data_IF_957207129516
#
_entry.id   IF_957207129516
#
_cell.length_a   1.000
_cell.length_b   1.000
_cell.length_c   1.000
_cell.angle_alpha   90.00
_cell.angle_beta   90.00
_cell.angle_gamma   90.00
#
_symmetry.space_group_name_H-M   'P 1'
#
loop_
_entity.id
_entity.type
_entity.pdbx_description
1 polymer ?
#
# COMPACT_ATOMS: atom_id res chain seq x y z
N UNK A 1 -45.62 54.01 -19.83
CA UNK A 1 -46.21 53.13 -18.19
C UNK A 1 -44.62 52.59 -17.96
N UNK A 2 -44.90 52.68 -16.06
CA UNK A 2 -43.36 52.46 -15.90
C UNK A 2 -43.51 50.33 -15.64
N UNK A 3 -42.35 50.68 -15.16
CA UNK A 3 -41.85 49.07 -14.27
C UNK A 3 -40.39 49.10 -14.64
N UNK A 4 -39.59 49.80 -13.26
CA UNK A 4 -38.71 49.43 -12.66
C UNK A 4 -38.21 48.14 -12.00
N UNK A 5 -37.23 47.03 -12.64
CA UNK A 5 -36.87 45.94 -11.77
C UNK A 5 -35.88 45.76 -11.24
N UNK A 6 -35.52 46.09 -9.77
CA UNK A 6 -34.67 45.98 -9.12
C UNK A 6 -33.80 44.61 -8.63
N UNK A 7 -32.70 44.67 -8.35
CA UNK A 7 -31.32 43.47 -7.82
C UNK A 7 -31.41 42.47 -8.22
N UNK A 8 -29.99 42.20 -8.39
CA UNK A 8 -28.93 41.49 -7.96
C UNK A 8 -27.80 41.53 -7.91
N UNK A 9 -27.28 41.06 -6.43
CA UNK A 9 -26.64 41.64 -5.90
C UNK A 9 -25.27 40.36 -6.70
N UNK A 10 -23.97 41.54 -6.31
CA UNK A 10 -22.72 40.53 -6.85
C UNK A 10 -22.73 39.23 -5.86
N UNK A 11 -22.29 37.85 -6.22
CA UNK A 11 -21.76 37.22 -5.59
C UNK A 11 -20.72 37.15 -4.83
N UNK A 12 -21.23 37.49 -3.38
CA UNK A 12 -19.81 37.72 -2.86
C UNK A 12 -18.67 36.36 -3.17
N UNK A 13 -17.64 36.52 -2.95
CA UNK A 13 -16.21 35.50 -3.21
C UNK A 13 -16.39 34.49 -1.13
N UNK A 14 -16.85 33.37 -1.85
CA UNK A 14 -16.77 32.18 -0.49
C UNK A 14 -16.03 32.11 -0.51
N UNK A 15 -16.01 31.84 1.71
CA UNK A 15 -14.95 32.36 2.13
C UNK A 15 -13.95 31.24 2.35
N UNK A 16 -12.76 32.07 2.71
CA UNK A 16 -10.99 31.39 2.71
C UNK A 16 -11.37 29.90 3.44
N UNK A 17 -10.76 29.29 2.22
CA UNK A 17 -10.24 27.65 3.56
C UNK A 17 -9.86 27.94 4.79
N UNK A 18 -10.55 26.93 5.97
CA UNK A 18 -9.83 26.97 6.87
C UNK A 18 -8.66 26.47 6.94
N UNK A 19 -7.85 27.05 8.19
CA UNK A 19 -6.25 26.65 8.13
C UNK A 19 -6.34 24.51 7.73
N UNK A 20 -5.69 24.04 6.66
CA UNK A 20 -5.10 22.85 6.99
C UNK A 20 -4.76 22.79 7.72
N UNK A 21 -5.16 22.42 9.41
CA UNK A 21 -4.11 21.90 10.77
C UNK A 21 -3.58 21.00 10.17
N UNK A 22 -2.45 20.62 10.50
CA UNK A 22 -1.59 19.85 10.68
C UNK A 22 -1.89 18.23 10.65
N UNK A 23 -2.24 17.65 9.11
CA UNK A 23 -2.39 16.43 9.12
C UNK A 23 -0.84 15.85 9.37
N UNK A 24 -1.53 15.11 10.97
CA UNK A 24 -0.49 14.37 11.50
C UNK A 24 -0.58 12.96 11.51
N UNK A 25 0.19 12.22 10.98
CA UNK A 25 -0.14 10.25 10.94
C UNK A 25 -0.43 10.12 12.16
N UNK A 26 -1.74 9.89 12.19
CA UNK A 26 -2.18 8.63 13.86
C UNK A 26 -1.62 7.80 13.54
N UNK A 27 -0.12 7.32 14.56
CA UNK A 27 0.74 6.34 14.88
C UNK A 27 0.29 5.85 16.01
N UNK A 28 0.53 4.77 16.97
CA UNK A 28 0.31 4.65 18.09
C UNK A 28 1.97 4.56 18.79
N UNK A 29 2.60 4.69 17.51
CA UNK A 29 4.33 4.38 17.84
C UNK A 29 4.88 5.94 17.78
N UNK A 30 5.76 6.31 18.90
CA UNK A 30 6.33 7.43 18.84
C UNK A 30 7.24 7.28 18.03
N UNK A 31 7.50 7.62 16.24
CA UNK A 31 8.13 7.50 15.30
C UNK A 31 8.18 9.40 14.55
N UNK A 32 8.91 9.08 13.46
CA UNK A 32 9.21 10.45 13.07
C UNK A 32 7.79 10.92 12.46
N UNK A 33 7.03 10.42 11.54
CA UNK A 33 5.57 10.96 11.45
C UNK A 33 5.89 10.76 10.05
N UNK A 34 6.99 9.90 9.48
CA UNK A 34 6.58 10.07 7.97
C UNK A 34 6.97 8.56 7.97
N UNK A 35 6.46 8.10 6.40
CA UNK A 35 6.80 6.77 5.95
C UNK A 35 8.37 6.31 5.97
N UNK A 36 8.05 5.02 6.16
CA UNK A 36 9.81 4.43 5.84
C UNK A 36 9.88 4.70 4.21
N UNK A 37 11.10 5.29 4.03
CA UNK A 37 12.00 4.72 2.81
C UNK A 37 11.88 3.51 2.30
N UNK A 38 12.44 3.43 1.25
CA UNK A 38 13.18 1.62 0.48
C UNK A 38 14.13 1.51 1.95
N UNK A 39 15.60 2.75 1.72
CA UNK A 39 16.12 2.04 2.62
C UNK A 39 15.82 1.76 3.88
N UNK A 40 15.26 2.27 4.54
CA UNK A 40 14.58 2.30 5.99
C UNK A 40 13.88 0.74 5.92
N UNK A 41 13.28 0.23 4.93
CA UNK A 41 12.34 -0.96 4.85
C UNK A 41 14.01 -1.88 4.86
N UNK A 42 14.28 -2.00 4.17
CA UNK A 42 15.78 -2.90 3.75
C UNK A 42 16.51 -3.28 5.20
N UNK A 43 16.96 -1.94 5.50
CA UNK A 43 17.28 -1.99 7.36
C UNK A 43 16.71 -2.79 8.01
N UNK A 44 15.40 -2.03 8.31
CA UNK A 44 14.66 -3.17 9.04
C UNK A 44 14.44 -4.53 8.95
N UNK A 45 14.16 -5.10 7.44
CA UNK A 45 14.35 -6.18 7.07
C UNK A 45 15.68 -7.12 7.73
N UNK A 46 16.74 -6.26 6.75
CA UNK A 46 18.11 -7.19 6.99
C UNK A 46 18.63 -7.40 8.53
N UNK A 47 18.33 -6.25 9.63
CA UNK A 47 18.10 -6.49 11.45
C UNK A 47 16.90 -7.57 11.57
N UNK A 48 15.38 -7.66 11.12
CA UNK A 48 15.29 -8.69 11.58
C UNK A 48 15.86 -10.07 11.29
N UNK A 49 16.62 -10.22 10.00
CA UNK A 49 16.83 -11.28 9.45
C UNK A 49 18.09 -11.90 10.14
N UNK A 50 18.64 -10.97 10.80
CA UNK A 50 20.04 -10.92 11.21
C UNK A 50 19.31 -11.36 12.82
N UNK A 51 18.62 -10.68 13.22
CA UNK A 51 18.19 -11.35 15.09
C UNK A 51 17.44 -12.71 15.41
N UNK A 52 16.97 -13.12 14.11
CA UNK A 52 16.18 -14.21 13.95
C UNK A 52 17.15 -15.60 13.73
N UNK A 53 18.45 -15.62 13.01
CA UNK A 53 19.38 -16.23 12.52
C UNK A 53 18.39 -16.94 10.71
N UNK A 54 17.64 -16.98 10.30
CA UNK A 54 16.61 -17.52 9.25
C UNK A 54 15.46 -18.16 9.89
N UNK A 55 15.46 -18.10 11.32
CA UNK A 55 14.46 -18.96 11.85
C UNK A 55 12.71 -17.97 11.66
N UNK A 56 11.52 -18.61 10.92
CA UNK A 56 10.37 -18.06 10.82
C UNK A 56 9.30 -18.58 11.79
N UNK A 57 8.35 -18.48 12.44
CA UNK A 57 7.45 -18.80 12.71
C UNK A 57 5.99 -18.65 12.29
N UNK A 58 4.58 -19.14 12.44
CA UNK A 58 3.78 -18.51 12.06
C UNK A 58 2.70 -17.29 12.46
N UNK A 59 2.84 -16.51 11.59
CA UNK A 59 2.34 -15.60 11.86
C UNK A 59 0.65 -15.01 11.76
N UNK A 60 0.88 -13.63 12.72
CA UNK A 60 -0.98 -13.97 12.64
C UNK A 60 -1.40 -11.97 12.19
N UNK A 61 -2.41 -11.83 12.14
CA UNK A 61 -2.86 -10.52 12.02
C UNK A 61 -2.07 -9.17 12.62
N UNK A 62 -2.27 -9.46 13.73
CA UNK A 62 -0.83 -8.49 14.49
C UNK A 62 0.04 -8.49 13.67
N UNK A 63 1.00 -9.19 13.82
CA UNK A 63 2.37 -8.76 13.02
C UNK A 63 1.89 -8.34 11.78
N UNK A 64 1.44 -8.40 11.08
CA UNK A 64 0.74 -7.82 9.65
C UNK A 64 0.31 -6.03 10.31
N UNK A 65 -0.29 -5.38 10.80
CA UNK A 65 -1.06 -4.49 11.57
C UNK A 65 0.41 -3.90 12.24
N UNK A 66 0.81 -4.42 13.03
CA UNK A 66 2.16 -3.89 14.02
C UNK A 66 3.35 -3.31 12.73
N UNK A 67 3.90 -4.69 11.40
CA UNK A 67 5.05 -4.51 10.57
C UNK A 67 4.12 -2.65 9.66
N UNK A 68 3.02 -3.13 9.58
CA UNK A 68 2.36 -1.64 8.11
C UNK A 68 2.67 -0.54 9.14
N UNK A 69 2.08 -0.25 10.11
CA UNK A 69 2.00 0.90 11.34
C UNK A 69 3.58 1.15 11.06
N UNK A 70 4.50 0.12 11.62
CA UNK A 70 6.01 0.58 11.88
C UNK A 70 6.44 0.94 10.67
N UNK A 71 6.16 0.89 9.27
CA UNK A 71 6.44 1.44 7.92
C UNK A 71 5.48 2.22 7.67
N UNK A 72 4.87 2.40 7.86
CA UNK A 72 3.69 4.00 7.63
C UNK A 72 3.93 5.05 8.64
N UNK A 73 5.15 4.86 9.81
CA UNK A 73 5.39 5.89 10.81
C UNK A 73 7.30 5.62 10.99
N UNK A 74 7.74 5.14 9.46
CA UNK A 74 9.24 4.99 9.70
C UNK A 74 9.78 4.71 10.87
N UNK A 75 9.17 3.83 11.45
CA UNK A 75 9.74 3.19 13.09
C UNK A 75 10.52 2.14 12.87
N UNK A 76 12.23 2.43 13.22
CA UNK A 76 13.14 1.48 13.64
C UNK A 76 12.61 0.15 14.29
N UNK A 77 13.48 -0.91 13.60
CA UNK A 77 13.21 -2.44 14.31
C UNK A 77 13.42 -2.15 15.79
N UNK A 78 14.29 -1.80 16.25
CA UNK A 78 14.95 -1.81 17.44
C UNK A 78 13.73 -0.58 18.83
N UNK A 79 13.14 0.49 17.74
CA UNK A 79 12.10 1.09 18.55
C UNK A 79 11.00 0.54 18.65
N UNK A 80 10.54 -0.48 17.54
CA UNK A 80 9.62 -1.24 17.69
C UNK A 80 9.16 -2.28 18.16
N UNK A 81 10.64 -3.26 18.76
CA UNK A 81 10.64 -3.87 20.04
C UNK A 81 10.45 -3.22 21.07
N UNK A 82 11.26 -2.14 21.27
CA UNK A 82 10.95 -1.56 22.56
C UNK A 82 9.69 -0.96 23.04
N UNK A 83 8.67 -0.58 22.21
CA UNK A 83 7.37 -0.20 22.12
C UNK A 83 6.54 -1.33 22.24
N UNK A 84 7.03 -2.52 21.87
CA UNK A 84 5.64 -3.47 21.78
C UNK A 84 6.90 -4.93 21.82
N UNK A 85 7.61 -5.53 22.92
CA UNK A 85 8.16 -6.28 23.40
C UNK A 85 7.27 -7.56 23.90
N UNK A 86 6.15 -7.96 23.39
CA UNK A 86 5.31 -8.48 23.21
C UNK A 86 5.22 -9.36 22.21
N UNK A 87 5.94 -8.97 20.45
CA UNK A 87 6.42 -9.00 19.67
C UNK A 87 7.27 -10.00 18.93
N UNK A 88 6.94 -11.04 18.43
CA UNK A 88 8.07 -12.27 18.58
C UNK A 88 8.26 -11.77 16.87
N UNK A 89 9.65 -11.27 16.58
CA UNK A 89 10.60 -11.01 15.75
C UNK A 89 10.26 -12.23 14.78
N UNK A 90 10.27 -13.63 14.94
CA UNK A 90 9.94 -14.69 13.95
C UNK A 90 9.05 -14.58 13.50
N UNK A 91 7.79 -13.93 14.13
CA UNK A 91 6.88 -14.06 13.09
C UNK A 91 6.29 -12.30 12.19
N UNK A 92 6.96 -11.45 12.73
CA UNK A 92 7.22 -10.39 11.83
C UNK A 92 7.90 -10.43 10.60
N UNK A 93 9.28 -11.15 10.55
CA UNK A 93 10.04 -11.58 9.44
C UNK A 93 9.16 -12.99 8.43
N UNK A 94 8.54 -13.84 8.93
CA UNK A 94 7.24 -14.48 8.31
C UNK A 94 6.61 -13.77 7.72
N UNK A 95 5.60 -12.82 8.29
CA UNK A 95 4.62 -12.20 7.77
C UNK A 95 5.27 -10.94 6.89
N UNK A 96 6.55 -10.37 6.98
CA UNK A 96 6.78 -10.17 5.38
C UNK A 96 7.15 -10.31 4.38
N UNK A 97 7.71 -11.98 4.65
CA UNK A 97 7.84 -12.13 3.40
C UNK A 97 6.87 -12.91 2.85
N UNK A 98 5.89 -13.51 3.89
CA UNK A 98 4.32 -14.20 2.97
C UNK A 98 3.99 -12.73 2.33
N UNK A 99 4.29 -11.28 2.60
CA UNK A 99 3.43 -10.60 1.78
C UNK A 99 4.34 -10.18 0.67
N UNK A 100 5.60 -10.64 0.63
CA UNK A 100 6.51 -9.78 -0.36
C UNK A 100 6.77 -10.97 -1.50
N UNK A 101 6.33 -11.98 -1.07
CA UNK A 101 6.08 -13.76 -2.12
C UNK A 101 4.51 -13.50 -3.09
N UNK A 102 3.74 -12.66 -2.17
CA UNK A 102 2.64 -13.04 -2.74
C UNK A 102 2.30 -11.17 -3.82
N UNK A 103 2.50 -10.22 -3.67
CA UNK A 103 3.50 -9.07 -3.91
C UNK A 103 4.05 -9.18 -5.12
N UNK A 104 5.31 -10.07 -5.39
CA UNK A 104 6.06 -10.33 -6.40
C UNK A 104 5.04 -11.15 -7.35
N UNK A 105 4.19 -12.42 -6.48
CA UNK A 105 4.04 -13.28 -7.73
C UNK A 105 2.78 -11.96 -8.38
N UNK A 106 1.99 -11.30 -7.76
CA UNK A 106 1.07 -10.45 -8.45
C UNK A 106 1.68 -8.96 -9.24
N UNK A 107 3.29 -8.95 -8.96
CA UNK A 107 3.70 -8.16 -10.10
C UNK A 107 4.04 -8.74 -11.10
N UNK A 108 4.65 -9.95 -11.01
CA UNK A 108 5.04 -10.86 -11.97
C UNK A 108 3.44 -11.06 -12.88
N UNK A 109 2.67 -11.31 -12.24
CA UNK A 109 1.37 -11.10 -12.95
C UNK A 109 1.08 -10.14 -14.13
N UNK A 110 0.92 -8.88 -13.78
CA UNK A 110 0.81 -7.92 -14.07
C UNK A 110 1.63 -8.04 -15.47
N UNK A 111 3.20 -8.24 -15.13
CA UNK A 111 3.89 -7.60 -16.18
C UNK A 111 3.64 -9.04 -17.51
N UNK A 112 3.31 -10.09 -16.92
CA UNK A 112 2.80 -11.47 -18.19
C UNK A 112 1.95 -10.90 -18.93
N UNK A 113 0.61 -9.75 -18.43
CA UNK A 113 -0.16 -9.08 -19.10
C UNK A 113 0.64 -7.98 -19.76
N UNK A 114 0.84 -7.62 -19.55
CA UNK A 114 1.22 -5.92 -20.29
C UNK A 114 2.55 -6.69 -21.67
N UNK A 115 3.53 -7.46 -21.15
CA UNK A 115 4.51 -7.95 -22.21
C UNK A 115 3.60 -9.06 -23.20
N UNK A 116 2.68 -9.64 -22.55
CA UNK A 116 1.68 -10.51 -23.64
C UNK A 116 0.50 -10.14 -23.91
N UNK A 117 -0.04 -9.31 -24.28
CA UNK A 117 -1.54 -9.04 -24.17
C UNK A 117 -2.61 -9.64 -24.77
N UNK A 118 -2.78 -10.96 -24.86
CA UNK A 118 -3.52 -11.87 -25.35
C UNK A 118 -4.98 -12.23 -24.43
N UNK A 119 -5.89 -12.49 -24.63
CA UNK A 119 -7.13 -12.56 -23.55
C UNK A 119 -6.72 -13.95 -22.60
N UNK A 120 -5.62 -14.79 -23.61
CA UNK A 120 -5.67 -16.56 -22.87
C UNK A 120 -4.44 -15.63 -21.79
N UNK A 121 -3.35 -15.22 -21.63
CA UNK A 121 -2.60 -14.94 -21.26
C UNK A 121 -3.05 -14.09 -20.24
N UNK A 122 -3.86 -12.81 -20.09
CA UNK A 122 -4.78 -12.47 -19.09
C UNK A 122 -5.63 -13.38 -18.63
N UNK A 123 -6.79 -14.22 -18.95
CA UNK A 123 -7.60 -15.06 -18.53
C UNK A 123 -5.95 -15.99 -17.11
N UNK A 124 -5.52 -16.38 -17.52
CA UNK A 124 -4.32 -16.55 -17.05
C UNK A 124 -3.56 -15.94 -15.70
N UNK A 125 -3.43 -15.02 -16.06
CA UNK A 125 -2.43 -14.19 -14.49
C UNK A 125 -3.63 -12.77 -14.09
N UNK A 126 -5.11 -12.49 -14.60
CA UNK A 126 -5.68 -11.82 -13.88
C UNK A 126 -6.22 -12.13 -12.33
N UNK A 127 -6.03 -12.66 -12.20
CA UNK A 127 -6.56 -13.11 -10.79
C UNK A 127 -5.54 -13.03 -9.52
N UNK A 128 -3.88 -13.34 -9.65
CA UNK A 128 -3.09 -13.01 -9.46
C UNK A 128 -2.71 -11.41 -9.12
N UNK A 129 -3.16 -10.92 -10.51
CA UNK A 129 -2.29 -9.59 -10.81
C UNK A 129 -4.15 -8.51 -9.80
N UNK A 130 -4.88 -8.94 -9.88
CA UNK A 130 -6.06 -8.46 -9.32
C UNK A 130 -5.50 -7.80 -7.76
N UNK A 131 -5.12 -8.21 -6.76
CA UNK A 131 -4.90 -7.87 -5.66
C UNK A 131 -3.78 -5.82 -5.72
N UNK A 132 -3.10 -6.00 -6.71
CA UNK A 132 -2.19 -4.90 -6.75
C UNK A 132 -3.06 -4.21 -7.28
N UNK A 133 -3.80 -3.83 -9.10
CA UNK A 133 -4.28 -3.40 -9.88
C UNK A 133 -5.43 -3.90 -10.11
N UNK A 134 -6.47 -4.06 -9.13
CA UNK A 134 -7.97 -4.25 -8.78
C UNK A 134 -9.21 -3.49 -9.78
N UNK A 135 -8.79 -2.30 -9.44
CA UNK A 135 -9.60 -1.23 -10.77
C UNK A 135 -9.13 -1.44 -12.10
N UNK A 136 -7.67 -1.57 -12.53
CA UNK A 136 -7.05 -1.83 -14.10
C UNK A 136 -7.85 -3.05 -14.37
N UNK A 137 -7.51 -4.18 -13.68
CA UNK A 137 -7.88 -5.62 -14.12
C UNK A 137 -9.80 -5.61 -13.92
N UNK A 138 -10.63 -4.91 -13.28
CA UNK A 138 -11.99 -5.09 -13.79
C UNK A 138 -12.21 -4.17 -15.22
N UNK A 139 -11.29 -2.78 -15.61
CA UNK A 139 -11.49 -2.18 -16.81
C UNK A 139 -10.91 -3.37 -17.66
N UNK A 140 -9.74 -3.95 -17.91
CA UNK A 140 -9.41 -4.81 -18.64
C UNK A 140 -10.78 -6.53 -19.03
N UNK A 141 -11.10 -6.74 -17.79
CA UNK A 141 -11.88 -7.46 -18.36
C UNK A 141 -13.33 -7.25 -18.66
N UNK A 142 -14.01 -5.95 -18.91
CA UNK A 142 -15.00 -5.46 -19.83
C UNK A 142 -13.99 -5.03 -20.95
N UNK A 143 -13.00 -5.02 -20.99
CA UNK A 143 -12.23 -5.08 -22.41
C UNK A 143 -12.23 -5.82 -22.99
N UNK A 144 -12.06 -7.16 -22.64
CA UNK A 144 -11.82 -8.47 -23.20
C UNK A 144 -12.86 -8.54 -23.45
N UNK A 145 -14.27 -8.47 -23.91
CA UNK A 145 -14.92 -8.63 -24.53
C UNK A 145 -15.36 -8.17 -26.71
N UNK A 146 -14.41 -6.88 -26.50
CA UNK A 146 -13.93 -6.65 -27.99
C UNK A 146 -12.17 -6.83 -28.04
N UNK A 147 -12.30 -7.71 -28.86
CA UNK A 147 -10.91 -8.41 -28.96
C UNK A 147 -9.88 -7.62 -30.00
N UNK A 148 -10.47 -7.42 -30.86
CA UNK A 148 -9.82 -5.93 -31.70
C UNK A 148 -9.42 -4.88 -30.74
N UNK A 149 -9.53 -4.29 -29.42
CA UNK A 149 -9.01 -3.34 -28.39
C UNK A 149 -8.67 -3.72 -27.59
N UNK A 150 -8.43 -5.37 -27.14
CA UNK A 150 -8.39 -5.85 -25.91
C UNK A 150 -6.54 -5.16 -25.76
N UNK A 151 -5.42 -5.37 -26.42
CA UNK A 151 -4.11 -5.15 -26.73
C UNK A 151 -4.28 -3.66 -26.45
N UNK A 152 -4.69 -2.84 -26.82
CA UNK A 152 -4.72 -1.22 -26.74
C UNK A 152 -5.06 -0.95 -25.45
N UNK A 153 -6.08 -1.36 -24.98
CA UNK A 153 -6.74 -1.11 -23.36
C UNK A 153 -5.47 -1.77 -22.27
N UNK A 154 -4.63 -2.72 -22.61
CA UNK A 154 -3.49 -3.31 -22.11
C UNK A 154 -2.69 -2.78 -21.76
N UNK A 155 -2.26 -1.99 -23.34
CA UNK A 155 -0.71 -1.19 -23.26
C UNK A 155 -1.15 0.30 -22.58
N UNK A 156 -2.67 0.80 -22.52
CA UNK A 156 -2.99 1.92 -21.98
C UNK A 156 -3.09 2.20 -20.60
N UNK A 157 -3.33 0.75 -19.87
CA UNK A 157 -3.05 0.49 -18.34
C UNK A 157 -1.49 0.62 -17.97
N UNK A 158 -1.05 0.01 -19.20
CA UNK A 158 0.58 -0.18 -19.38
C UNK A 158 1.01 1.07 -18.72
N UNK A 159 0.96 2.10 -19.54
CA UNK A 159 1.53 3.90 -19.52
C UNK A 159 0.51 4.49 -18.18
N UNK A 160 -0.42 3.74 -17.63
CA UNK A 160 -0.69 4.26 -16.44
C UNK A 160 -0.03 3.92 -15.65
N UNK A 161 -0.19 2.81 -15.65
CA UNK A 161 1.43 2.14 -14.53
C UNK A 161 2.55 2.51 -14.42
N UNK A 162 3.09 2.58 -15.10
CA UNK A 162 4.42 3.41 -15.45
C UNK A 162 4.66 4.60 -15.23
N UNK A 163 4.24 5.19 -15.76
CA UNK A 163 3.50 6.95 -15.01
C UNK A 163 3.23 7.05 -14.16
N UNK A 164 2.14 6.50 -13.04
CA UNK A 164 1.82 6.47 -11.87
C UNK A 164 3.13 5.99 -11.01
N UNK A 165 3.81 4.67 -11.31
CA UNK A 165 4.80 4.12 -10.52
C UNK A 165 6.12 5.66 -10.28
N UNK A 166 6.61 6.13 -11.77
CA UNK A 166 7.73 6.95 -11.88
C UNK A 166 7.29 7.70 -10.49
N UNK A 167 5.94 8.91 -11.09
CA UNK A 167 5.68 9.82 -10.00
C UNK A 167 5.75 9.45 -8.36
N UNK A 168 4.98 8.16 -8.20
CA UNK A 168 5.62 7.67 -6.94
C UNK A 168 7.28 7.69 -6.62
N UNK A 169 8.06 7.41 -7.12
CA UNK A 169 9.37 6.95 -6.98
C UNK A 169 10.38 8.30 -6.92
N UNK A 170 9.75 9.23 -7.81
CA UNK A 170 10.34 10.48 -7.61
C UNK A 170 9.61 11.36 -5.90
N UNK A 171 8.84 11.02 -5.68
CA UNK A 171 8.52 11.60 -3.90
C UNK A 171 9.27 10.94 -3.07
N UNK A 172 9.10 9.24 -3.40
CA UNK A 172 9.92 8.68 -2.42
C UNK A 172 11.64 8.47 -2.49
N UNK A 173 12.10 8.99 -3.85
CA UNK A 173 13.63 9.68 -3.93
C UNK A 173 13.72 11.28 -3.19
N UNK A 174 12.95 12.19 -3.16
CA UNK A 174 13.12 13.31 -2.24
C UNK A 174 12.88 12.79 -0.86
N UNK A 175 11.61 12.13 -0.96
CA UNK A 175 12.03 11.78 1.05
C UNK A 175 13.22 10.91 1.64
N UNK A 176 14.02 10.66 0.84
CA UNK A 176 15.40 10.33 1.19
C UNK A 176 16.51 11.10 1.17
N UNK A 177 15.86 12.03 0.35
CA UNK A 177 16.97 13.30 0.71
C UNK A 177 17.12 14.17 1.86
N UNK A 178 18.36 14.56 2.22
CA UNK A 178 18.27 15.61 3.46
C UNK A 178 17.45 16.99 3.60
N UNK A 179 16.14 16.49 3.94
CA UNK A 179 15.24 17.53 4.03
C UNK A 179 15.13 17.67 5.29
N UNK A 180 14.42 19.10 5.47
CA UNK A 180 13.79 19.64 6.89
C UNK A 180 12.79 18.50 7.38
N UNK A 181 12.13 18.53 8.49
CA UNK A 181 10.97 17.93 9.16
C UNK A 181 10.33 18.28 8.88
N UNK A 182 9.69 19.40 8.70
CA UNK A 182 8.64 19.85 7.86
C UNK A 182 8.08 19.41 6.40
N UNK A 183 9.33 19.63 5.32
CA UNK A 183 9.24 18.67 4.57
C UNK A 183 8.78 17.09 4.04
N UNK A 184 9.65 16.52 5.15
CA UNK A 184 9.54 14.98 5.22
C UNK A 184 8.34 14.76 5.69
N UNK A 185 6.98 15.02 6.40
CA UNK A 185 6.37 15.61 6.76
C UNK A 185 5.17 15.44 5.62
N UNK A 186 5.08 16.42 4.98
CA UNK A 186 4.64 17.26 4.01
C UNK A 186 4.74 15.89 2.42
N UNK A 187 5.47 15.21 2.76
CA UNK A 187 5.76 14.29 1.23
C UNK A 187 5.40 12.83 1.84
N UNK A 188 5.85 12.73 3.20
CA UNK A 188 4.95 11.43 3.70
C UNK A 188 3.53 11.43 3.95
N UNK A 189 3.18 12.73 4.52
CA UNK A 189 1.37 12.63 3.80
C UNK A 189 1.03 12.21 2.58
N UNK A 190 1.89 13.18 1.25
CA UNK A 190 1.56 13.16 0.07
C UNK A 190 1.70 10.99 -0.32
N UNK A 191 2.37 10.66 0.11
CA UNK A 191 2.73 9.25 -0.14
C UNK A 191 1.47 8.36 0.94
N UNK A 192 1.58 8.59 1.96
CA UNK A 192 0.19 7.61 2.70
C UNK A 192 -0.89 8.35 3.61
N UNK A 193 -1.43 9.84 3.66
CA UNK A 193 -2.35 10.25 4.43
C UNK A 193 -3.78 9.13 4.82
N UNK A 194 -3.95 8.05 4.25
CA UNK A 194 -5.21 7.50 4.61
C UNK A 194 -6.28 7.70 4.10
N UNK A 195 -5.77 8.43 2.80
CA UNK A 195 -7.61 9.10 2.53
C UNK A 195 -7.28 8.95 1.04
N UNK A 196 -8.32 8.88 0.27
CA UNK A 196 -8.45 8.85 -1.55
C UNK A 196 -7.28 8.88 -2.14
N UNK A 197 -6.78 9.94 -1.72
CA UNK A 197 -5.77 10.65 -2.58
C UNK A 197 -4.15 10.51 -2.69
N UNK A 198 -4.22 9.53 -1.52
CA UNK A 198 -2.69 9.51 -1.33
C UNK A 198 -1.81 8.93 -2.92
N UNK A 199 -0.43 8.74 -2.76
CA UNK A 199 0.16 8.34 -4.19
C UNK A 199 0.34 6.88 -3.90
N UNK A 200 0.54 6.12 -2.86
CA UNK A 200 0.36 4.88 -2.60
C UNK A 200 -1.09 4.34 -2.40
N UNK A 201 -2.42 5.09 -3.05
CA UNK A 201 -3.18 4.39 -3.29
C UNK A 201 -3.78 4.79 -4.53
N UNK A 202 -3.28 5.67 -5.14
CA UNK A 202 -3.23 5.40 -6.84
C UNK A 202 -3.68 4.05 -7.63
N UNK A 203 -5.16 4.34 -8.05
CA UNK A 203 -5.46 2.99 -9.07
C UNK A 203 -4.65 2.06 -9.56
N UNK A 204 -3.56 2.77 -10.51
CA UNK A 204 -2.47 2.26 -11.71
C UNK A 204 -1.04 2.63 -11.02
N UNK A 205 -0.98 2.83 -9.17
CA UNK A 205 0.36 2.53 -8.74
C UNK A 205 0.63 1.22 -8.62
N UNK A 206 1.68 0.72 -8.99
CA UNK A 206 2.25 -0.69 -8.70
C UNK A 206 3.35 -0.62 -7.67
N UNK A 207 2.67 -1.54 -6.68
CA UNK A 207 4.06 -1.42 -5.19
C UNK A 207 4.87 -1.99 -5.71
N UNK A 208 5.95 -1.60 -5.31
CA UNK A 208 7.49 -1.75 -5.38
C UNK A 208 8.15 -2.82 -4.27
N UNK A 209 7.20 -2.59 -3.23
CA UNK A 209 7.83 -3.22 -1.33
C UNK A 209 6.39 -3.12 -0.36
N UNK A 210 6.73 -3.92 0.15
CA UNK A 210 5.77 -4.40 1.40
C UNK A 210 5.19 -2.64 1.74
N UNK A 211 6.03 -2.32 1.84
CA UNK A 211 5.91 -0.74 3.13
C UNK A 211 4.87 0.27 2.59
N UNK A 212 4.59 0.14 1.21
CA UNK A 212 3.40 0.98 0.11
C UNK A 212 2.34 0.29 0.22
N UNK A 213 2.60 -0.74 0.11
CA UNK A 213 1.13 -1.25 0.58
C UNK A 213 -0.11 -0.71 1.10
N UNK A 214 -1.14 -0.42 0.73
CA UNK A 214 -2.75 0.51 0.98
C UNK A 214 -3.06 -0.84 2.02
N UNK A 215 -4.60 -0.46 2.99
CA UNK A 215 -4.64 -1.75 3.84
C UNK A 215 -5.47 -2.88 2.86
N UNK A 216 -6.25 -2.17 1.79
CA UNK A 216 -7.18 -2.66 0.89
C UNK A 216 -6.26 -3.38 0.02
N UNK A 217 -5.12 -3.45 -0.59
CA UNK A 217 -4.30 -4.31 -1.49
C UNK A 217 -3.73 -5.07 -0.25
N UNK A 218 -3.32 -5.11 0.51
CA UNK A 218 -2.75 -6.20 1.96
C UNK A 218 -3.69 -7.11 2.24
N UNK A 219 -5.14 -6.61 2.35
CA UNK A 219 -6.17 -7.70 2.59
C UNK A 219 -6.24 -8.55 1.71
N UNK A 220 -6.52 -7.90 0.42
CA UNK A 220 -6.69 -9.08 -1.02
C UNK A 220 -5.25 -9.50 -0.84
N UNK A 221 -4.25 -9.28 -0.89
CA UNK A 221 -3.14 -10.03 -0.95
C UNK A 221 -2.76 -11.49 -0.20
N UNK A 222 -3.50 -11.24 1.29
CA UNK A 222 -3.18 -12.21 2.11
C UNK A 222 -4.74 -12.92 2.04
N UNK A 223 -5.83 -12.59 1.70
CA UNK A 223 -7.23 -13.16 1.44
C UNK A 223 -7.92 -13.06 2.34
N UNK A 224 -8.06 -12.09 3.47
CA UNK A 224 -8.68 -12.04 4.15
C UNK A 224 -8.89 -13.34 5.68
N UNK A 225 -8.67 -14.54 5.21
CA UNK A 225 -7.96 -15.42 6.13
C UNK A 225 -6.57 -16.19 6.65
N UNK A 226 -6.20 -15.44 7.52
CA UNK A 226 -5.00 -16.00 8.61
C UNK A 226 -5.59 -17.02 9.08
N UNK A 227 -5.76 -17.86 9.02
CA UNK A 227 -6.58 -19.00 9.46
C UNK A 227 -5.14 -19.70 10.32
N UNK A 228 -5.58 -20.07 11.65
CA UNK A 228 -4.34 -20.57 12.45
C UNK A 228 -4.89 -22.43 11.86
N UNK A 229 -3.49 -23.08 11.91
CA UNK A 229 -3.43 -24.72 12.51
C UNK A 229 -3.56 -24.47 13.75
N UNK A 230 -4.78 -24.85 14.61
CA UNK A 230 -4.99 -24.71 15.89
C UNK A 230 -4.13 -25.66 16.35
N UNK A 231 -2.96 -25.15 17.18
CA UNK A 231 -2.36 -26.72 17.89
C UNK A 231 -2.90 -26.57 19.06
N UNK A 232 -4.01 -27.82 18.95
CA UNK A 232 -3.53 -28.69 20.09
C UNK A 232 -5.10 -29.40 20.36
N UNK A 233 -5.23 -30.95 20.16
CA UNK A 233 -6.62 -31.35 20.54
C UNK A 233 -6.75 -31.12 22.38
N UNK A 234 -7.55 -30.71 22.56
CA UNK A 234 -8.01 -30.76 24.20
C UNK A 234 -7.83 -32.39 24.54
N UNK A 235 -6.84 -32.55 25.51
CA UNK A 235 -6.98 -33.95 26.08
C UNK A 235 -8.26 -34.73 26.72
N UNK A 236 -8.73 -35.65 25.99
CA UNK A 236 -9.76 -36.48 26.90
C UNK A 236 -10.04 -36.10 27.79
N UNK A 237 -11.24 -36.10 28.49
CA UNK A 237 -11.53 -35.98 29.66
C UNK A 237 -11.99 -37.82 29.78
N UNK A 238 -11.05 -38.20 30.45
CA UNK A 238 -11.05 -39.64 30.98
C UNK A 238 -12.22 -40.14 31.71
N UNK A 239 -12.95 -40.57 31.59
CA UNK A 239 -13.97 -40.73 32.61
C UNK A 239 -13.88 -42.22 33.37
#
# INVERSE_FOLDING_TARGET
MWTTRTHGAPNEPRAMAAPQGERQIQSPWAGPGVPATATDERRFVGELEHLVGGRTAPFRRLELTVMMTAFRSGVALAELLGQAPGIDPRRLLAAYRAVEERRSLAEHAWDAIANDPTPETFDLFRVSATPLLPVLISGLVRARAEPEGFAFEVDAASDAVSQTTVRVLALETLLSDDLDVTRRIELGSMLCDGGANSAWNLPAYLPARVGTLMPVRLEALIGGTVEFPSARPRPGRAR
#
